data_IF_249785243498
#
_entry.id   IF_249785243498
#
_cell.length_a   1.000
_cell.length_b   1.000
_cell.length_c   1.000
_cell.angle_alpha   90.00
_cell.angle_beta   90.00
_cell.angle_gamma   90.00
#
_symmetry.space_group_name_H-M   'P 1'
#
loop_
_entity.id
_entity.type
_entity.pdbx_description
1 polymer ?
#
# COMPACT_ATOMS: atom_id res chain seq x y z
N UNK A 1 -7.83 -6.62 -8.58
CA UNK A 1 -8.18 -5.53 -9.56
C UNK A 1 -6.64 -5.04 -10.04
N UNK A 2 -7.00 -4.83 -11.40
CA UNK A 2 -6.17 -3.49 -11.95
C UNK A 2 -6.10 -2.01 -11.25
N UNK A 3 -4.52 -1.72 -11.30
CA UNK A 3 -4.66 -0.34 -10.89
C UNK A 3 -5.32 0.63 -12.02
N UNK A 4 -6.29 1.45 -11.78
CA UNK A 4 -6.68 2.66 -12.09
C UNK A 4 -5.40 3.53 -12.87
N UNK A 5 -4.11 3.83 -12.34
CA UNK A 5 -3.11 4.51 -12.69
C UNK A 5 -1.97 4.05 -13.58
N UNK A 6 -1.56 4.01 -14.63
CA UNK A 6 -0.35 3.63 -14.40
C UNK A 6 0.27 4.06 -16.02
N UNK A 7 1.56 3.67 -16.45
CA UNK A 7 2.06 4.20 -17.57
C UNK A 7 1.50 4.31 -18.80
N UNK A 8 0.73 3.15 -19.03
CA UNK A 8 -0.11 3.59 -20.29
C UNK A 8 -1.28 4.44 -19.99
N UNK A 9 -1.86 4.78 -18.96
CA UNK A 9 -3.06 5.47 -18.78
C UNK A 9 -2.24 6.78 -19.37
N UNK A 10 -1.18 7.12 -18.43
CA UNK A 10 -0.44 8.43 -18.46
C UNK A 10 -0.41 8.62 -19.96
N UNK A 11 0.21 7.65 -20.76
CA UNK A 11 0.68 7.67 -22.14
C UNK A 11 -0.92 8.55 -22.90
N UNK A 12 -1.76 7.27 -22.82
CA UNK A 12 -2.99 8.02 -23.99
C UNK A 12 -3.53 9.45 -23.62
N UNK A 13 -3.39 9.65 -22.02
CA UNK A 13 -3.51 11.12 -21.19
C UNK A 13 -2.98 12.37 -22.03
N UNK A 14 -1.15 12.00 -22.45
CA UNK A 14 -0.40 12.79 -22.38
C UNK A 14 -0.39 12.70 -24.58
N UNK A 15 -1.19 12.08 -24.97
CA UNK A 15 -1.62 11.71 -26.60
C UNK A 15 -2.36 12.29 -26.88
N UNK A 16 -3.53 12.54 -25.76
CA UNK A 16 -4.66 13.08 -26.23
C UNK A 16 -4.55 14.79 -26.40
N UNK A 17 -3.76 15.16 -25.53
CA UNK A 17 -3.20 16.48 -25.84
C UNK A 17 -3.40 16.92 -24.28
N UNK A 18 -4.14 16.22 -23.41
CA UNK A 18 -4.77 16.99 -22.26
C UNK A 18 -3.93 17.68 -21.32
N UNK A 19 -3.65 18.87 -20.70
CA UNK A 19 -3.20 19.84 -19.72
C UNK A 19 -2.26 19.21 -18.82
N UNK A 20 -1.60 17.93 -18.77
CA UNK A 20 -0.90 17.52 -17.65
C UNK A 20 -0.69 18.27 -16.92
N UNK A 21 -0.80 18.28 -15.25
CA UNK A 21 -0.31 18.78 -14.29
C UNK A 21 0.55 18.07 -13.74
N UNK A 22 2.33 18.20 -13.19
CA UNK A 22 2.84 17.19 -12.26
C UNK A 22 3.56 17.56 -11.28
N UNK A 23 3.40 17.27 -9.86
CA UNK A 23 4.34 17.01 -8.82
C UNK A 23 5.05 16.24 -8.57
N UNK A 24 6.60 16.80 -8.97
CA UNK A 24 7.94 15.99 -8.63
C UNK A 24 8.13 15.80 -7.58
N UNK A 25 8.05 15.03 -6.89
CA UNK A 25 8.79 14.53 -5.58
C UNK A 25 9.60 13.39 -5.09
N UNK A 26 10.78 13.51 -4.95
CA UNK A 26 12.10 12.78 -4.42
C UNK A 26 12.57 13.17 -3.25
N UNK A 27 13.21 12.15 -2.01
CA UNK A 27 13.84 12.42 -1.36
C UNK A 27 12.95 12.66 0.32
N UNK A 28 13.35 12.39 1.46
CA UNK A 28 12.18 12.37 3.06
C UNK A 28 12.39 13.26 3.80
N UNK A 29 13.60 14.39 3.53
CA UNK A 29 13.94 15.96 4.62
C UNK A 29 13.26 16.43 4.58
N UNK A 30 12.40 17.34 5.39
CA UNK A 30 11.58 18.42 5.66
C UNK A 30 12.51 19.72 5.50
N UNK A 31 12.13 20.57 4.93
CA UNK A 31 12.80 21.53 4.66
C UNK A 31 12.49 22.69 5.69
N UNK A 32 11.45 22.81 6.04
CA UNK A 32 10.71 23.50 6.54
C UNK A 32 9.69 22.74 7.60
N UNK A 33 9.04 23.64 8.99
CA UNK A 33 8.58 22.81 9.72
C UNK A 33 7.28 22.97 9.37
N UNK A 34 6.89 22.56 7.98
CA UNK A 34 5.44 23.07 7.27
C UNK A 34 5.53 21.30 6.41
N UNK A 35 4.34 21.07 6.24
CA UNK A 35 4.44 19.59 5.22
C UNK A 35 4.26 20.21 3.98
N UNK A 36 5.44 19.65 2.85
CA UNK A 36 5.99 19.65 2.20
C UNK A 36 5.74 18.17 1.54
N UNK A 37 5.60 18.30 -0.26
CA UNK A 37 5.93 17.01 -1.08
C UNK A 37 7.20 15.88 -0.46
N UNK A 38 8.00 16.37 0.67
CA UNK A 38 8.52 15.04 0.96
C UNK A 38 7.89 14.53 1.98
N UNK A 39 6.47 14.29 2.43
CA UNK A 39 5.76 13.69 3.12
C UNK A 39 5.04 12.82 1.64
N UNK A 40 5.05 11.93 0.92
CA UNK A 40 4.83 11.71 -0.54
C UNK A 40 5.68 10.39 -0.21
N UNK A 41 6.65 10.55 0.20
CA UNK A 41 7.98 9.46 0.27
C UNK A 41 7.90 8.58 1.16
N UNK A 42 8.04 6.80 1.26
CA UNK A 42 7.99 5.92 2.01
C UNK A 42 8.78 5.97 2.65
N UNK A 43 10.13 6.92 3.05
CA UNK A 43 10.70 6.91 4.01
C UNK A 43 10.51 8.04 5.16
N UNK A 44 9.33 9.01 4.44
CA UNK A 44 9.25 9.83 5.78
C UNK A 44 8.69 9.64 7.03
N UNK A 45 8.91 10.22 8.12
CA UNK A 45 8.55 9.45 9.46
C UNK A 45 7.43 9.64 9.66
N UNK A 46 6.46 8.98 9.52
CA UNK A 46 4.67 9.74 9.99
C UNK A 46 4.17 7.94 10.22
N UNK A 47 4.28 7.72 11.80
CA UNK A 47 4.10 6.04 11.75
C UNK A 47 2.43 5.72 11.99
N UNK A 48 2.19 5.15 12.06
CA UNK A 48 0.91 4.31 11.81
C UNK A 48 0.51 2.93 12.20
N UNK A 49 0.02 2.73 12.70
CA UNK A 49 -0.54 1.62 13.48
C UNK A 49 -2.06 0.33 12.90
N UNK A 50 -1.51 -1.02 12.98
CA UNK A 50 -2.17 -1.42 12.37
C UNK A 50 -2.09 -2.92 13.14
N UNK A 51 -3.18 -3.60 13.93
CA UNK A 51 -3.47 -5.24 13.96
C UNK A 51 -1.84 -4.93 15.74
N UNK A 52 -2.20 -3.80 16.42
CA UNK A 52 -1.25 -3.56 17.45
C UNK A 52 0.09 -3.78 17.07
N UNK A 53 0.63 -3.38 15.32
CA UNK A 53 1.81 -3.18 15.45
C UNK A 53 2.15 -1.86 14.83
N UNK A 54 2.98 -1.38 15.26
CA UNK A 54 2.93 0.11 15.00
C UNK A 54 4.11 0.06 14.04
N UNK A 55 3.94 0.84 12.57
CA UNK A 55 5.06 0.50 11.61
C UNK A 55 5.63 2.43 11.22
N UNK A 56 6.94 2.73 12.03
CA UNK A 56 7.08 3.65 11.70
C UNK A 56 7.50 4.58 10.58
N UNK A 57 7.64 3.97 9.30
CA UNK A 57 7.44 4.52 7.76
C UNK A 57 6.44 3.65 7.40
N UNK A 58 6.07 4.18 6.08
CA UNK A 58 5.28 3.15 4.95
C UNK A 58 6.41 1.71 4.48
N UNK A 59 7.85 2.63 4.37
CA UNK A 59 8.63 1.73 3.85
C UNK A 59 9.37 0.59 4.71
N UNK A 60 8.87 0.54 6.03
CA UNK A 60 8.43 -0.41 7.61
C UNK A 60 7.71 -1.37 7.15
N UNK A 61 6.09 -1.27 6.86
CA UNK A 61 5.02 -1.64 5.81
C UNK A 61 4.99 -2.48 5.23
N UNK A 62 5.57 -1.87 3.89
CA UNK A 62 5.91 -2.38 2.90
C UNK A 62 7.01 -3.97 2.65
N UNK A 63 7.98 -3.69 3.55
CA UNK A 63 8.78 -4.64 3.40
C UNK A 63 8.47 -5.41 4.65
N UNK A 64 7.75 -5.34 5.73
CA UNK A 64 7.34 -6.25 6.56
C UNK A 64 6.21 -7.05 6.15
N UNK A 65 5.38 -6.52 5.27
CA UNK A 65 4.15 -7.33 4.52
C UNK A 65 4.93 -7.86 3.23
N UNK A 66 6.02 -7.72 2.88
CA UNK A 66 6.88 -8.80 2.07
C UNK A 66 7.59 -9.86 2.93
N UNK A 67 8.48 -9.97 3.99
CA UNK A 67 8.35 -10.58 4.31
C UNK A 67 7.33 -11.75 5.18
N UNK A 68 6.04 -10.93 5.39
CA UNK A 68 4.99 -11.74 6.14
C UNK A 68 4.47 -12.56 4.76
N UNK A 69 4.36 -12.12 3.16
CA UNK A 69 3.87 -13.09 2.13
C UNK A 69 4.95 -13.75 1.56
N UNK A 70 6.21 -14.13 2.19
CA UNK A 70 6.93 -15.09 1.94
C UNK A 70 7.12 -15.89 3.32
N UNK A 71 6.64 -16.03 4.37
CA UNK A 71 6.09 -16.77 5.38
C UNK A 71 7.83 -16.66 6.23
N UNK A 72 8.64 -15.50 5.99
CA UNK A 72 9.75 -15.09 6.80
C UNK A 72 9.30 -14.04 8.08
N UNK A 73 9.24 -14.53 9.20
CA UNK A 73 8.47 -14.19 10.19
C UNK A 73 9.67 -13.47 11.18
N UNK A 74 11.11 -14.25 10.90
CA UNK A 74 12.04 -13.66 11.29
C UNK A 74 12.14 -12.48 10.60
N UNK A 75 12.63 -12.42 9.75
CA UNK A 75 12.82 -10.86 8.85
C UNK A 75 11.58 -9.82 9.05
N UNK A 76 9.86 -10.33 9.09
CA UNK A 76 8.99 -9.36 9.71
C UNK A 76 9.13 -8.52 11.01
N UNK A 77 10.11 -9.64 12.29
CA UNK A 77 9.95 -9.10 13.55
C UNK A 77 11.11 -7.95 13.76
N UNK A 78 12.27 -8.49 13.26
CA UNK A 78 13.41 -7.20 12.62
C UNK A 78 12.73 -6.27 11.78
N UNK A 79 12.34 -6.02 10.90
CA UNK A 79 11.76 -4.79 10.06
C UNK A 79 10.64 -4.25 11.15
N UNK A 80 9.68 -4.59 11.57
CA UNK A 80 9.01 -3.64 12.79
C UNK A 80 10.05 -2.99 13.82
N UNK A 81 10.90 -4.00 14.12
CA UNK A 81 12.21 -3.53 15.60
C UNK A 81 12.56 -2.34 15.32
N UNK A 82 13.51 -2.70 13.65
CA UNK A 82 14.24 -1.59 13.27
C UNK A 82 13.98 0.17 13.33
N UNK A 83 14.80 0.78 13.15
CA UNK A 83 14.72 2.01 13.54
C UNK A 83 14.56 3.06 12.23
N UNK A 84 15.19 2.67 11.27
CA UNK A 84 15.35 3.37 10.27
C UNK A 84 14.99 2.72 8.80
N UNK A 85 14.40 3.10 7.74
CA UNK A 85 13.63 3.09 6.75
C UNK A 85 14.53 2.02 5.96
N UNK A 86 15.88 2.62 5.88
CA UNK A 86 17.10 1.72 5.21
C UNK A 86 17.13 1.08 5.61
N UNK A 87 17.15 -0.06 6.90
CA UNK A 87 17.37 -0.81 7.48
C UNK A 87 16.70 -2.05 7.11
N UNK A 88 14.81 -1.34 7.04
CA UNK A 88 13.83 -2.11 6.85
C UNK A 88 13.92 -2.57 5.52
N UNK A 89 14.46 -1.94 4.55
CA UNK A 89 14.41 -1.95 2.96
C UNK A 89 16.24 -3.44 3.28
N UNK A 90 16.81 -2.85 3.53
CA UNK A 90 18.13 -4.03 3.41
C UNK A 90 17.46 -5.28 3.89
N UNK A 91 16.44 -5.41 4.86
CA UNK A 91 16.04 -6.69 5.16
C UNK A 91 14.97 -7.73 4.25
N UNK A 92 14.00 -6.14 4.06
CA UNK A 92 13.66 -6.32 2.89
C UNK A 92 13.93 -7.01 1.48
N UNK A 93 15.19 -6.64 1.51
CA UNK A 93 15.87 -7.41 -0.01
C UNK A 93 16.24 -8.77 0.63
N UNK A 94 16.75 -9.56 1.65
CA UNK A 94 17.04 -10.58 2.04
C UNK A 94 16.00 -11.15 2.13
N UNK A 95 14.62 -11.10 2.24
CA UNK A 95 13.87 -11.81 2.64
C UNK A 95 13.70 -13.53 2.33
N UNK A 96 13.37 -14.42 2.65
CA UNK A 96 13.61 -15.81 2.44
C UNK A 96 12.30 -15.68 0.90
N UNK A 97 12.80 -16.99 0.63
CA UNK A 97 11.66 -17.51 -0.11
C UNK A 97 11.14 -16.65 -1.44
N UNK A 98 11.94 -15.45 -1.46
CA UNK A 98 11.12 -14.48 -2.49
C UNK A 98 11.13 -15.00 -3.82
N UNK A 99 9.57 -14.53 -3.93
CA UNK A 99 9.06 -14.94 -5.30
C UNK A 99 8.64 -14.06 -6.57
N UNK A 100 9.82 -12.97 -7.17
CA UNK A 100 9.65 -12.10 -8.16
C UNK A 100 8.14 -12.09 -8.56
N UNK A 101 7.49 -13.15 -9.34
CA UNK A 101 6.02 -13.19 -10.04
C UNK A 101 4.92 -12.73 -8.83
N UNK A 102 4.96 -13.04 -7.59
CA UNK A 102 3.91 -13.33 -6.86
C UNK A 102 3.96 -11.59 -5.94
N UNK A 103 5.28 -11.12 -5.89
CA UNK A 103 5.60 -9.57 -5.05
C UNK A 103 5.23 -8.79 -6.82
N UNK A 104 5.23 -9.13 -7.78
CA UNK A 104 4.46 -7.89 -8.60
C UNK A 104 3.77 -8.01 -8.66
N UNK A 105 2.41 -9.02 -8.80
CA UNK A 105 0.92 -9.35 -8.44
C UNK A 105 0.40 -8.12 -7.04
N UNK A 106 1.33 -8.37 -6.27
CA UNK A 106 0.81 -7.57 -4.80
C UNK A 106 1.36 -6.46 -4.08
N UNK A 107 2.37 -5.90 -4.96
CA UNK A 107 3.59 -5.22 -4.45
C UNK A 107 2.14 -3.61 -4.43
N UNK A 108 2.09 -3.64 -5.29
CA UNK A 108 0.99 -2.15 -6.09
C UNK A 108 -0.12 -2.43 -4.48
N UNK A 109 -0.77 -3.36 -4.49
CA UNK A 109 -1.89 -3.51 -3.13
C UNK A 109 -0.99 -3.31 -1.58
N UNK A 110 -0.21 -3.65 -1.78
CA UNK A 110 0.44 -3.80 -0.11
C UNK A 110 0.85 -2.59 0.13
N UNK A 111 1.62 -1.80 -0.69
CA UNK A 111 2.12 -0.39 -0.57
C UNK A 111 0.65 0.33 -0.57
N UNK A 112 -0.28 0.12 -1.22
CA UNK A 112 -1.67 1.39 -1.35
C UNK A 112 -2.06 1.49 0.23
N UNK A 113 -1.91 0.09 0.37
CA UNK A 113 -2.64 -0.02 1.79
C UNK A 113 -1.72 0.45 2.97
N UNK A 114 -0.77 0.53 3.01
CA UNK A 114 0.25 1.02 3.98
C UNK A 114 0.15 2.55 3.72
N UNK A 115 -0.07 3.14 2.49
CA UNK A 115 0.00 4.46 2.23
C UNK A 115 -1.49 5.19 2.88
N UNK A 116 -2.82 4.26 2.83
CA UNK A 116 -4.16 4.25 3.05
C UNK A 116 -3.97 4.52 4.85
N UNK A 117 -3.51 3.67 5.51
CA UNK A 117 -2.95 3.93 6.69
C UNK A 117 -2.14 5.10 7.66
N UNK A 118 -0.92 5.45 6.89
CA UNK A 118 -0.28 6.46 6.91
C UNK A 118 -1.42 7.60 6.90
N UNK A 119 -1.98 7.58 5.65
CA UNK A 119 -2.76 9.06 5.56
C UNK A 119 -3.90 9.21 6.51
N UNK A 120 -4.41 8.05 6.51
CA UNK A 120 -6.00 8.29 7.74
C UNK A 120 -5.39 8.44 8.83
N UNK A 121 -4.22 8.16 9.53
CA UNK A 121 -3.98 8.77 10.88
C UNK A 121 -2.89 9.30 10.73
N UNK A 122 -2.58 10.32 9.92
CA UNK A 122 -2.38 11.33 9.89
C UNK A 122 -2.70 12.24 8.79
N UNK A 123 -3.13 12.93 9.63
CA UNK A 123 -4.39 13.84 9.11
C UNK A 123 -4.27 15.20 7.96
N UNK A 124 -2.99 16.04 8.89
CA UNK A 124 -2.51 16.77 8.08
C UNK A 124 -1.90 16.58 6.63
N UNK A 125 -0.76 14.88 7.13
CA UNK A 125 -0.37 14.87 5.60
C UNK A 125 -1.14 14.30 4.30
N UNK A 126 -2.84 13.62 4.98
CA UNK A 126 -4.16 13.64 4.34
C UNK A 126 -4.97 14.80 3.38
N UNK A 127 -4.30 15.63 4.16
CA UNK A 127 -5.06 17.17 3.56
C UNK A 127 -4.21 17.96 2.79
N UNK A 128 -2.82 17.61 2.96
CA UNK A 128 -1.55 17.89 1.60
C UNK A 128 -1.94 16.97 0.55
N UNK A 129 -2.14 16.06 0.94
CA UNK A 129 -2.33 14.88 -0.53
C UNK A 129 -3.27 15.43 -1.15
N UNK A 130 -4.78 15.80 -0.42
CA UNK A 130 -5.67 15.90 -1.12
C UNK A 130 -5.74 17.40 -1.95
N UNK A 131 -4.71 18.36 -1.28
CA UNK A 131 -4.55 19.53 -1.99
C UNK A 131 -3.63 19.89 -3.34
N UNK A 132 -3.04 18.45 -3.54
CA UNK A 132 -2.28 18.31 -4.43
C UNK A 132 -3.76 18.10 -5.92
N UNK A 133 -5.06 17.88 -6.04
CA UNK A 133 -6.14 17.90 -6.47
C UNK A 133 -5.71 16.56 -7.74
N UNK A 134 -5.85 17.33 -9.43
CA UNK A 134 -5.89 16.72 -9.95
C UNK A 134 -4.41 16.10 -10.91
N UNK A 135 -3.43 16.59 -9.72
CA UNK A 135 -2.06 16.59 -10.68
C UNK A 135 -1.62 15.37 -10.31
N UNK A 136 -0.70 15.13 -11.30
CA UNK A 136 -0.21 13.57 -11.20
C UNK A 136 1.50 13.62 -10.10
N UNK A 137 1.69 12.79 -9.49
CA UNK A 137 2.18 12.84 -8.36
C UNK A 137 3.30 11.87 -9.18
N UNK A 138 4.32 12.25 -9.17
CA UNK A 138 5.71 11.72 -9.40
C UNK A 138 6.81 11.37 -8.51
N UNK A 139 7.31 10.19 -8.51
CA UNK A 139 8.48 10.01 -7.78
C UNK A 139 9.55 10.42 -8.63
N UNK A 140 10.26 11.14 -8.88
CA UNK A 140 11.34 11.54 -9.89
C UNK A 140 12.83 11.03 -9.07
N UNK A 141 12.66 9.48 -8.72
CA UNK A 141 14.05 9.15 -8.38
C UNK A 141 14.86 8.64 -9.37
N UNK A 142 16.29 8.92 -9.29
CA UNK A 142 18.00 8.65 -10.59
C UNK A 142 17.69 7.27 -10.51
N UNK A 143 17.29 6.68 -9.07
CA UNK A 143 17.48 4.97 -9.00
C UNK A 143 16.98 4.40 -9.17
N UNK A 144 15.77 4.70 -8.90
CA UNK A 144 14.37 3.90 -8.94
C UNK A 144 13.73 3.65 -10.16
N UNK A 145 13.53 2.52 -10.99
CA UNK A 145 12.44 2.62 -11.76
C UNK A 145 11.92 1.60 -12.07
N UNK A 146 11.25 1.82 -10.43
CA UNK A 146 9.98 0.70 -10.07
C UNK A 146 8.95 1.43 -9.66
N UNK A 147 9.42 2.45 -8.28
CA UNK A 147 8.15 2.92 -7.86
C UNK A 147 8.59 4.40 -8.69
N UNK A 148 9.76 4.77 -8.54
CA UNK A 148 9.98 6.19 -9.48
C UNK A 148 9.96 5.68 -11.02
N UNK A 149 10.55 6.78 -11.56
CA UNK A 149 10.52 7.39 -12.97
C UNK A 149 12.20 7.14 -13.33
N UNK A 150 13.17 7.12 -12.47
CA UNK A 150 14.53 6.83 -12.86
C UNK A 150 15.00 8.05 -13.78
N UNK A 151 14.59 9.51 -12.89
CA UNK A 151 15.22 11.08 -13.31
C UNK A 151 15.29 11.46 -12.26
N UNK A 152 16.08 12.50 -12.36
CA UNK A 152 16.12 13.39 -11.02
C UNK A 152 15.09 14.76 -11.00
N UNK A 153 14.58 15.39 -10.63
CA UNK A 153 13.73 16.52 -10.24
C UNK A 153 14.26 17.54 -11.51
N UNK A 154 15.59 17.66 -11.41
CA UNK A 154 16.41 18.73 -12.40
C UNK A 154 16.65 18.10 -13.63
N UNK A 155 16.36 16.94 -13.86
CA UNK A 155 16.46 16.73 -15.20
C UNK A 155 15.65 17.42 -16.12
N UNK A 156 16.20 18.12 -17.67
CA UNK A 156 15.43 18.65 -18.20
C UNK A 156 14.50 17.99 -19.13
N UNK A 157 14.74 17.01 -19.15
CA UNK A 157 13.46 15.88 -20.15
C UNK A 157 12.60 15.23 -19.08
N UNK A 158 12.41 15.68 -17.48
CA UNK A 158 11.52 15.32 -16.85
C UNK A 158 10.21 15.19 -17.37
N UNK A 159 9.45 16.03 -18.14
CA UNK A 159 8.35 16.31 -18.75
C UNK A 159 8.01 15.28 -19.84
N UNK A 160 8.90 14.97 -20.69
CA UNK A 160 8.93 13.75 -21.42
C UNK A 160 8.88 12.81 -21.19
N UNK A 161 7.13 12.30 -20.74
CA UNK A 161 7.14 11.06 -20.60
C UNK A 161 7.52 9.67 -21.04
N UNK A 162 8.33 9.96 -22.28
CA UNK A 162 9.11 9.03 -23.02
C UNK A 162 10.61 8.35 -22.58
N UNK A 163 10.89 9.38 -21.68
CA UNK A 163 11.97 9.14 -21.66
C UNK A 163 12.40 8.98 -20.21
N UNK A 164 10.85 8.86 -19.28
CA UNK A 164 11.01 7.94 -18.36
C UNK A 164 11.62 6.67 -18.60
N UNK A 165 12.45 5.86 -17.92
CA UNK A 165 12.55 4.64 -17.56
C UNK A 165 12.24 3.84 -16.47
N UNK A 166 11.07 4.34 -15.53
CA UNK A 166 10.83 3.81 -14.45
C UNK A 166 8.87 3.93 -14.30
N UNK A 167 8.21 3.05 -14.06
CA UNK A 167 7.41 2.72 -13.90
C UNK A 167 6.25 3.70 -12.87
N UNK A 168 6.89 4.61 -12.09
CA UNK A 168 6.38 5.60 -11.30
C UNK A 168 5.22 5.08 -10.32
N UNK A 169 5.22 3.77 -9.84
CA UNK A 169 4.44 3.09 -9.22
C UNK A 169 3.91 3.93 -7.91
N UNK A 170 5.00 4.13 -7.29
CA UNK A 170 4.43 5.24 -5.92
C UNK A 170 3.66 6.52 -6.57
N UNK A 171 3.95 7.06 -7.07
CA UNK A 171 2.87 8.38 -7.61
C UNK A 171 1.29 8.26 -7.87
N UNK A 172 1.35 6.85 -8.77
CA UNK A 172 0.28 6.37 -9.49
C UNK A 172 -0.72 5.75 -7.72
N UNK A 173 0.19 4.93 -6.62
CA UNK A 173 -0.78 4.45 -5.59
C UNK A 173 -0.78 5.41 -4.80
N UNK A 174 -0.44 6.58 -4.63
CA UNK A 174 -0.64 7.98 -3.74
C UNK A 174 -1.70 8.45 -4.58
N UNK A 175 -1.86 8.67 -5.57
CA UNK A 175 -3.36 9.47 -6.34
C UNK A 175 -4.22 8.32 -6.10
N UNK A 176 -4.26 6.52 -6.27
CA UNK A 176 -5.17 5.71 -5.57
C UNK A 176 -5.63 6.36 -4.20
N UNK A 177 -4.56 6.29 -3.22
CA UNK A 177 -4.68 6.54 -1.99
C UNK A 177 -5.31 7.98 -2.09
N UNK A 178 -5.45 9.05 -2.27
CA UNK A 178 -5.89 10.46 -2.61
C UNK A 178 -7.50 9.60 -2.66
N UNK A 179 -7.81 9.53 -4.17
CA UNK A 179 -9.04 8.97 -4.73
C UNK A 179 -9.98 8.16 -3.55
N UNK A 180 -9.09 7.15 -2.81
CA UNK A 180 -9.49 6.76 -1.76
C UNK A 180 -9.93 7.44 -0.38
N UNK A 181 -9.56 8.32 -0.01
CA UNK A 181 -9.63 9.39 1.24
C UNK A 181 -10.89 9.95 0.30
N UNK A 182 -10.92 10.73 -0.38
CA UNK A 182 -11.81 11.67 -1.17
C UNK A 182 -13.16 11.18 -1.08
N UNK A 183 -13.35 9.74 -1.59
CA UNK A 183 -14.46 8.96 -1.67
C UNK A 183 -15.26 8.69 -0.33
N UNK A 184 -14.36 7.86 0.63
CA UNK A 184 -14.45 7.31 1.75
C UNK A 184 -14.52 7.96 3.26
N UNK A 185 -13.52 9.10 2.93
CA UNK A 185 -13.22 10.06 4.18
C UNK A 185 -12.41 9.23 5.37
N UNK A 186 -11.68 9.94 6.21
CA UNK A 186 -11.14 9.16 7.47
C UNK A 186 -12.05 7.71 7.87
N UNK A 187 -11.58 7.08 8.62
CA UNK A 187 -12.19 5.73 9.25
C UNK A 187 -11.23 5.68 10.45
N UNK A 188 -11.98 4.89 11.49
CA UNK A 188 -11.37 4.19 12.00
C UNK A 188 -11.39 2.43 11.98
N UNK A 189 -10.43 1.64 12.69
CA UNK A 189 -10.96 0.42 12.67
C UNK A 189 -12.30 -0.22 13.00
N UNK A 190 -12.91 -1.14 12.73
CA UNK A 190 -13.94 -1.60 13.18
C UNK A 190 -14.02 -2.41 14.76
N UNK A 191 -14.43 -1.80 16.36
CA UNK A 191 -14.20 -2.50 17.15
C UNK A 191 -15.32 -3.58 17.36
N UNK A 192 -14.72 -4.48 18.03
CA UNK A 192 -15.17 -6.05 17.94
C UNK A 192 -15.65 -6.73 17.15
N UNK A 193 -14.57 -6.85 16.03
CA UNK A 193 -14.96 -7.52 14.81
C UNK A 193 -15.00 -9.08 14.65
N UNK A 194 -15.43 -9.85 13.92
CA UNK A 194 -15.27 -11.44 13.38
C UNK A 194 -13.94 -11.81 12.77
N UNK A 195 -12.97 -12.41 13.15
CA UNK A 195 -11.82 -12.38 12.28
C UNK A 195 -11.75 -12.87 11.23
N UNK A 196 -11.14 -12.91 10.39
CA UNK A 196 -10.89 -13.63 9.20
C UNK A 196 -10.46 -14.93 9.40
N UNK A 197 -10.87 -16.22 8.51
CA UNK A 197 -10.58 -17.19 9.09
C UNK A 197 -8.62 -17.35 9.31
N UNK A 198 -8.24 -16.58 8.01
CA UNK A 198 -6.65 -16.86 8.38
C UNK A 198 -6.10 -16.25 9.61
N UNK A 199 -6.43 -15.65 10.03
CA UNK A 199 -6.32 -15.24 11.87
C UNK A 199 -6.71 -15.95 12.81
N UNK A 200 -7.93 -16.31 12.52
CA UNK A 200 -8.43 -17.64 13.49
C UNK A 200 -8.01 -18.83 13.59
N UNK A 201 -7.46 -19.13 12.35
CA UNK A 201 -7.17 -20.66 12.03
C UNK A 201 -5.52 -20.49 11.11
N UNK A 202 -4.62 -19.67 11.77
CA UNK A 202 -3.24 -19.86 10.61
C UNK A 202 -2.79 -20.56 10.33
N UNK A 203 -2.94 -21.85 10.37
CA UNK A 203 -1.96 -23.26 10.11
C UNK A 203 -3.21 -23.77 8.66
N UNK A 204 -4.39 -23.55 8.81
CA UNK A 204 -5.31 -24.09 8.33
C UNK A 204 -5.32 -23.26 6.72
N UNK A 205 -5.08 -24.22 5.61
CA UNK A 205 -4.82 -23.80 4.59
C UNK A 205 -6.02 -23.65 3.59
N UNK A 206 -6.32 -22.65 2.47
CA UNK A 206 -7.93 -22.95 2.12
C UNK A 206 -8.54 -23.51 1.12
N UNK A 207 -7.54 -24.98 0.96
CA UNK A 207 -7.77 -25.82 -0.04
C UNK A 207 -8.04 -27.29 1.34
N UNK A 208 -8.21 -27.06 2.44
CA UNK A 208 -8.33 -27.94 3.51
C UNK A 208 -9.67 -28.33 3.54
N UNK A 209 -10.25 -29.27 3.84
CA UNK A 209 -11.67 -30.63 4.24
C UNK A 209 -11.96 -29.87 5.56
N UNK A 210 -10.95 -29.35 6.54
CA UNK A 210 -11.41 -28.47 7.66
C UNK A 210 -12.33 -27.52 7.16
N UNK A 211 -12.49 -26.58 6.35
CA UNK A 211 -13.11 -25.33 5.69
C UNK A 211 -14.88 -26.21 5.04
N UNK A 212 -14.87 -27.48 4.97
CA UNK A 212 -16.10 -28.11 4.37
C UNK A 212 -16.99 -29.15 5.32
N UNK A 213 -16.66 -29.17 6.34
CA UNK A 213 -17.41 -30.06 7.60
C UNK A 213 -17.04 -29.19 8.72
N UNK A 214 -17.97 -29.49 10.08
CA UNK A 214 -18.00 -29.14 11.71
C UNK A 214 -17.77 -27.65 12.12
N UNK A 215 -16.75 -27.58 12.97
CA UNK A 215 -16.06 -26.54 12.72
C UNK A 215 -16.02 -25.43 12.03
N UNK A 216 -15.09 -26.17 10.75
CA UNK A 216 -14.48 -25.06 10.14
C UNK A 216 -15.45 -24.84 9.11
N UNK A 217 -16.85 -25.40 8.94
CA UNK A 217 -17.77 -24.77 7.80
C UNK A 217 -18.91 -23.94 8.80
N UNK A 218 -18.72 -24.52 10.07
CA UNK A 218 -19.57 -22.98 11.36
C UNK A 218 -18.75 -22.07 11.45
N UNK A 219 -17.90 -21.63 11.20
CA UNK A 219 -16.82 -20.89 11.27
C UNK A 219 -17.33 -20.04 9.79
N UNK A 220 -17.45 -20.39 8.80
CA UNK A 220 -17.53 -19.67 7.58
C UNK A 220 -18.61 -19.46 7.48
N UNK A 221 -19.58 -20.00 7.73
CA UNK A 221 -20.95 -19.80 7.87
C UNK A 221 -21.34 -18.49 8.55
N UNK A 222 -20.78 -18.71 9.83
CA UNK A 222 -20.67 -17.02 10.93
C UNK A 222 -20.02 -16.00 9.86
N UNK A 223 -19.05 -16.51 9.74
CA UNK A 223 -18.23 -15.39 9.25
C UNK A 223 -18.97 -14.18 8.03
N UNK A 224 -19.38 -15.43 7.05
CA UNK A 224 -20.16 -15.14 5.97
C UNK A 224 -21.45 -14.14 6.61
N UNK A 225 -22.55 -14.69 7.28
CA UNK A 225 -23.56 -14.09 7.99
C UNK A 225 -22.96 -12.47 8.75
N UNK A 226 -21.48 -12.95 8.81
CA UNK A 226 -21.67 -11.53 9.83
C UNK A 226 -20.66 -10.87 8.64
N UNK A 227 -19.99 -10.92 7.94
CA UNK A 227 -19.26 -10.13 6.69
C UNK A 227 -20.51 -9.38 5.61
N UNK A 228 -21.17 -10.21 5.81
CA UNK A 228 -22.78 -10.04 4.58
C UNK A 228 -23.69 -9.04 5.09
N UNK A 229 -23.48 -8.78 6.54
CA UNK A 229 -24.34 -7.76 7.33
C UNK A 229 -23.91 -6.85 7.45
N UNK A 230 -22.62 -6.26 6.91
CA UNK A 230 -21.56 -5.07 6.76
C UNK A 230 -22.04 -3.83 5.88
N UNK A 231 -22.35 -3.09 6.00
CA UNK A 231 -22.37 -2.34 4.75
C UNK A 231 -20.94 -1.94 3.82
N UNK A 232 -21.43 -1.41 2.34
CA UNK A 232 -20.41 -1.26 1.29
C UNK A 232 -19.13 -0.66 2.36
N UNK A 233 -19.11 0.61 3.37
CA UNK A 233 -18.26 1.44 3.80
C UNK A 233 -17.33 0.53 5.01
N UNK A 234 -17.97 -0.12 6.16
CA UNK A 234 -17.47 -1.36 6.25
C UNK A 234 -16.95 -2.17 6.36
N UNK A 235 -17.65 -3.04 5.42
CA UNK A 235 -16.36 -4.02 4.12
C UNK A 235 -15.59 -3.34 4.07
N UNK A 236 -15.06 -2.16 3.11
CA UNK A 236 -13.99 -1.69 2.97
C UNK A 236 -13.12 -1.35 4.21
N UNK A 237 -13.32 -0.90 5.37
CA UNK A 237 -12.62 -1.14 6.60
C UNK A 237 -12.31 -2.09 6.81
N UNK A 238 -12.89 -3.01 7.19
CA UNK A 238 -12.76 -4.45 7.37
C UNK A 238 -11.60 -5.15 6.14
N UNK A 239 -11.64 -4.95 4.81
CA UNK A 239 -10.75 -5.24 3.74
C UNK A 239 -9.42 -4.54 4.14
N UNK A 240 -9.27 -3.59 5.19
CA UNK A 240 -8.26 -2.83 4.85
C UNK A 240 -7.74 -2.83 6.25
N UNK A 241 -8.34 -2.95 7.33
CA UNK A 241 -7.91 -3.76 8.36
C UNK A 241 -7.64 -5.17 8.03
N UNK A 242 -8.10 -5.85 7.82
CA UNK A 242 -7.32 -7.41 7.41
C UNK A 242 -7.72 -7.87 6.15
N UNK A 243 -6.41 -7.25 5.38
CA UNK A 243 -6.32 -7.63 3.89
C UNK A 243 -5.92 -9.15 3.29
N UNK A 244 -6.36 -10.07 2.78
CA UNK A 244 -6.44 -11.10 2.43
C UNK A 244 -4.63 -11.46 1.86
N UNK A 245 -4.37 -12.90 2.58
CA UNK A 245 -3.29 -13.05 2.15
C UNK A 245 -3.13 -13.73 0.95
N UNK A 246 -2.14 -13.74 -0.08
CA UNK A 246 -2.05 -14.40 -1.23
C UNK A 246 -2.87 -16.09 -1.63
N UNK A 247 -2.39 -16.85 -0.54
CA UNK A 247 -3.63 -17.85 -0.60
C UNK A 247 -4.91 -17.89 -0.22
N UNK A 248 -5.63 -16.74 0.03
CA UNK A 248 -6.50 -16.59 0.53
C UNK A 248 -7.58 -15.79 -0.61
N UNK A 249 -6.43 -15.88 -2.02
CA UNK A 249 -7.25 -14.61 -2.86
C UNK A 249 -8.57 -15.03 -3.65
N UNK A 250 -9.27 -14.06 -3.21
CA UNK A 250 -10.89 -14.41 -3.81
C UNK A 250 -11.81 -14.36 -2.64
N UNK A 251 -11.52 -14.88 -1.22
CA UNK A 251 -11.82 -14.84 -0.34
C UNK A 251 -13.06 -13.95 0.13
N UNK A 252 -12.94 -12.64 -0.43
CA UNK A 252 -13.86 -11.61 -0.17
C UNK A 252 -15.24 -11.29 -1.33
N UNK A 253 -14.71 -12.31 -2.48
CA UNK A 253 -15.14 -11.60 -3.76
C UNK A 253 -16.78 -12.88 -3.98
#
# INVERSE_FOLDING_TARGET
MKSKYNINWLLEKYESGENLKFIYFWGNTKKSGEIDKSCFSQWYESSFELENVNYKTAEHWMMAQKAHLFNDIKAFDKIINCKKPGEAKEIGRNVLNYNEGIWNETKFEIVKTGNIHKFNQNSELAEYLLKTADRILVEASPVDTVWGIGLSQDNPDINNIYVWRGENLLGFVLMEVRDFITKFGFFEPIKNTFLPPWLKFPNIYPEDLFWRMGKGEDYIFSFSKFYLALNEKEKIIYKLTFPQPFIWKEFYD
#
